data_IF_177296847994
#
_entry.id   IF_177296847994
#
_cell.length_a   1.000
_cell.length_b   1.000
_cell.length_c   1.000
_cell.angle_alpha   90.00
_cell.angle_beta   90.00
_cell.angle_gamma   90.00
#
_symmetry.space_group_name_H-M   'P 1'
#
loop_
_entity.id
_entity.type
_entity.pdbx_description
1 polymer ?
#
# COMPACT_ATOMS: atom_id res chain seq x y z
N UNK A 1 23.11 -21.03 9.54
CA UNK A 1 22.07 -21.86 10.18
C UNK A 1 21.16 -21.78 9.04
N UNK A 2 20.75 -21.25 7.91
CA UNK A 2 19.57 -20.80 7.10
C UNK A 2 19.66 -22.03 5.93
N UNK A 3 20.96 -22.40 5.68
CA UNK A 3 21.16 -23.97 5.00
C UNK A 3 20.78 -25.30 5.13
N UNK A 4 20.56 -25.12 6.44
CA UNK A 4 19.85 -26.82 7.09
C UNK A 4 18.15 -26.45 7.01
N UNK A 5 18.10 -25.56 6.64
CA UNK A 5 16.47 -25.50 7.00
C UNK A 5 16.09 -26.19 5.59
N UNK A 6 15.46 -26.99 5.60
CA UNK A 6 15.08 -28.28 4.19
C UNK A 6 13.79 -27.50 3.53
N UNK A 7 12.93 -27.01 4.24
CA UNK A 7 11.75 -26.05 3.54
C UNK A 7 11.79 -25.22 2.95
N UNK A 8 11.81 -24.64 1.46
CA UNK A 8 11.47 -23.76 0.69
C UNK A 8 10.88 -22.49 1.22
N UNK A 9 9.75 -23.21 1.52
CA UNK A 9 8.28 -22.55 1.87
C UNK A 9 8.81 -21.47 3.13
N UNK A 10 9.97 -22.03 4.71
CA UNK A 10 9.81 -21.63 5.71
C UNK A 10 11.22 -20.39 4.75
N UNK A 11 11.53 -21.08 4.31
CA UNK A 11 12.63 -19.58 3.67
C UNK A 11 12.30 -18.73 2.91
N UNK A 12 11.46 -18.72 2.26
CA UNK A 12 10.45 -17.90 1.48
C UNK A 12 10.10 -17.17 2.60
N UNK A 13 8.90 -17.50 3.15
CA UNK A 13 8.07 -16.90 4.31
C UNK A 13 9.84 -15.97 5.39
N UNK A 14 10.14 -16.32 5.63
CA UNK A 14 11.58 -15.47 6.40
C UNK A 14 11.87 -14.47 5.55
N UNK A 15 12.51 -14.66 4.19
CA UNK A 15 12.79 -13.53 3.53
C UNK A 15 11.87 -12.47 2.51
N UNK A 16 10.55 -13.08 3.27
CA UNK A 16 9.37 -12.44 2.81
C UNK A 16 9.07 -11.02 3.91
N UNK A 17 9.73 -10.91 5.00
CA UNK A 17 9.94 -10.28 6.26
C UNK A 17 11.28 -9.55 5.77
N UNK A 18 11.79 -9.73 5.05
CA UNK A 18 13.65 -8.85 4.92
C UNK A 18 13.32 -8.35 3.19
N UNK A 19 13.26 -6.85 3.21
CA UNK A 19 13.36 -5.83 2.13
C UNK A 19 14.65 -6.65 1.11
N UNK A 20 13.79 -6.92 -0.41
CA UNK A 20 14.34 -7.45 -1.49
C UNK A 20 15.73 -7.14 -1.38
N UNK A 21 16.22 -6.02 -1.32
CA UNK A 21 17.75 -5.19 -1.43
C UNK A 21 18.41 -6.03 -0.19
N UNK A 22 17.60 -5.95 1.53
CA UNK A 22 18.71 -7.08 2.19
C UNK A 22 19.09 -8.50 1.63
N UNK A 23 17.38 -9.89 1.80
CA UNK A 23 17.23 -10.74 0.84
C UNK A 23 18.44 -10.57 -0.16
N UNK A 24 19.30 -10.40 -1.17
CA UNK A 24 19.81 -10.46 -2.16
C UNK A 24 21.40 -10.16 -1.59
N UNK A 25 21.35 -9.35 -0.83
CA UNK A 25 22.88 -9.31 0.04
C UNK A 25 23.20 -10.59 0.69
N UNK A 26 22.07 -10.75 1.81
CA UNK A 26 22.26 -11.99 2.70
C UNK A 26 22.66 -13.39 1.92
N UNK A 27 21.90 -13.25 0.70
CA UNK A 27 21.72 -14.46 -0.28
C UNK A 27 23.14 -14.74 -1.52
N UNK A 28 23.58 -14.13 -1.79
CA UNK A 28 24.64 -13.99 -2.49
C UNK A 28 25.95 -14.37 -3.22
N UNK A 29 26.13 -15.26 -2.00
CA UNK A 29 27.14 -16.09 -2.53
C UNK A 29 26.72 -17.02 -2.00
N UNK A 30 25.71 -17.56 -1.37
CA UNK A 30 25.13 -18.95 -1.03
C UNK A 30 23.64 -19.33 -2.64
N UNK A 31 24.73 -20.65 -3.41
CA UNK A 31 23.89 -20.61 -4.51
C UNK A 31 22.84 -21.70 -3.93
N UNK A 32 22.89 -22.41 -2.70
CA UNK A 32 22.01 -23.56 -2.40
C UNK A 32 20.53 -22.81 -1.98
N UNK A 33 20.71 -21.43 -0.94
CA UNK A 33 19.42 -20.78 -0.53
C UNK A 33 19.00 -19.94 -1.74
N UNK A 34 19.78 -19.39 -2.66
CA UNK A 34 19.44 -18.94 -3.87
C UNK A 34 18.14 -19.47 -4.57
N UNK A 35 18.65 -21.09 -4.74
CA UNK A 35 17.61 -21.83 -5.44
C UNK A 35 16.52 -22.49 -4.37
N UNK A 36 16.31 -22.23 -3.66
CA UNK A 36 15.14 -22.91 -2.52
C UNK A 36 14.06 -20.55 -2.81
N UNK A 37 14.74 -20.01 -2.72
CA UNK A 37 14.00 -18.76 -3.13
C UNK A 37 13.76 -18.29 -4.51
N UNK A 38 13.76 -18.98 -5.58
CA UNK A 38 14.38 -18.74 -6.90
C UNK A 38 14.65 -17.66 -7.43
N UNK A 39 15.88 -16.94 -6.44
CA UNK A 39 16.93 -15.62 -7.04
C UNK A 39 17.88 -16.33 -7.81
N UNK A 40 18.23 -15.83 -9.01
CA UNK A 40 18.79 -15.82 -9.96
C UNK A 40 19.30 -14.58 -10.44
N UNK A 41 20.22 -14.92 -11.59
CA UNK A 41 21.59 -13.42 -12.30
C UNK A 41 20.49 -12.39 -12.25
N UNK A 42 19.57 -12.48 -13.03
CA UNK A 42 18.53 -11.45 -13.11
C UNK A 42 17.37 -10.64 -12.75
N UNK A 43 17.45 -11.28 -11.21
CA UNK A 43 17.12 -10.52 -9.94
C UNK A 43 18.02 -9.26 -9.70
N UNK A 44 19.43 -9.72 -9.76
CA UNK A 44 20.33 -8.84 -9.55
C UNK A 44 20.30 -8.15 -10.06
N UNK A 45 20.30 -8.25 -11.70
CA UNK A 45 20.60 -7.30 -12.84
C UNK A 45 19.18 -5.78 -12.32
N UNK A 46 18.43 -6.41 -12.54
CA UNK A 46 17.19 -5.86 -12.12
C UNK A 46 16.77 -5.17 -10.76
N UNK A 47 17.57 -5.92 -9.55
CA UNK A 47 17.87 -4.93 -8.83
C UNK A 47 18.75 -3.97 -9.06
N UNK A 48 19.99 -4.20 -9.63
CA UNK A 48 20.96 -3.00 -9.78
C UNK A 48 20.82 -2.50 -10.52
N UNK A 49 19.52 -2.50 -11.52
CA UNK A 49 18.83 -1.50 -12.82
C UNK A 49 20.28 -0.96 -13.88
N UNK A 50 21.16 -2.31 -13.65
CA UNK A 50 22.56 -1.73 -14.54
C UNK A 50 23.11 -3.67 -14.73
N UNK A 51 24.17 -3.05 -15.97
CA UNK A 51 24.78 -4.60 -16.08
C UNK A 51 25.89 -4.28 -16.12
N UNK A 52 27.12 -5.12 -16.33
CA UNK A 52 28.85 -5.14 -16.40
C UNK A 52 29.17 -6.07 -17.85
N UNK A 53 30.07 -5.52 -18.33
CA UNK A 53 30.96 -5.85 -19.52
C UNK A 53 32.26 -6.37 -18.73
N UNK A 54 33.09 -7.11 -19.72
CA UNK A 54 34.61 -6.97 -19.14
C UNK A 54 35.00 -7.30 -20.31
N UNK A 55 36.17 -6.60 -20.82
CA UNK A 55 37.42 -6.61 -22.32
C UNK A 55 38.04 -7.74 -21.66
N UNK A 56 38.63 -8.25 -22.62
CA UNK A 56 40.01 -9.20 -22.66
C UNK A 56 41.11 -9.06 -21.21
N UNK A 57 41.31 -7.79 -21.07
CA UNK A 57 42.46 -6.90 -20.32
C UNK A 57 41.81 -6.71 -18.98
N UNK A 58 40.56 -7.08 -18.81
CA UNK A 58 39.79 -7.21 -17.32
C UNK A 58 38.90 -5.98 -16.86
N UNK A 59 38.95 -5.19 -18.07
CA UNK A 59 38.13 -3.68 -18.05
C UNK A 59 37.16 -3.22 -18.22
N UNK A 60 36.30 -3.07 -17.18
CA UNK A 60 34.97 -3.17 -17.02
C UNK A 60 34.30 -1.75 -17.50
N UNK A 61 33.13 -1.92 -18.17
CA UNK A 61 32.07 -1.02 -18.34
C UNK A 61 30.56 -1.37 -18.03
N UNK A 62 30.28 -0.39 -16.75
CA UNK A 62 28.73 -0.94 -16.62
C UNK A 62 27.91 0.29 -17.22
N UNK A 63 26.84 -0.65 -17.63
CA UNK A 63 25.63 0.03 -18.27
C UNK A 63 24.39 0.06 -17.63
N UNK A 64 23.19 1.03 -17.92
CA UNK A 64 21.90 1.02 -17.18
C UNK A 64 21.18 0.20 -18.01
N UNK A 65 20.70 -0.98 -17.17
CA UNK A 65 19.65 -2.16 -17.77
C UNK A 65 18.34 -2.00 -18.86
N UNK A 66 18.14 -0.53 -18.61
CA UNK A 66 16.80 -0.45 -20.03
C UNK A 66 17.36 0.80 -20.68
N UNK A 67 18.45 1.54 -20.69
CA UNK A 67 18.71 2.55 -21.78
C UNK A 67 20.06 2.54 -22.33
N UNK A 68 21.14 1.64 -21.83
CA UNK A 68 21.73 0.79 -22.09
C UNK A 68 23.21 1.98 -21.90
N UNK A 69 22.95 2.88 -21.23
CA UNK A 69 23.68 4.05 -20.97
C UNK A 69 24.76 3.59 -20.13
N UNK A 70 26.14 4.16 -20.98
CA UNK A 70 27.41 4.34 -19.87
C UNK A 70 27.11 4.56 -18.88
N UNK A 71 27.27 3.98 -17.61
CA UNK A 71 27.65 4.97 -16.24
C UNK A 71 28.78 5.04 -15.89
N UNK A 72 29.58 3.61 -16.10
CA UNK A 72 31.08 3.74 -15.45
C UNK A 72 31.68 3.41 -16.51
N UNK A 73 33.39 3.01 -16.60
CA UNK A 73 34.10 2.50 -17.23
C UNK A 73 35.61 2.46 -16.81
N UNK A 74 36.47 1.37 -16.22
CA UNK A 74 37.20 1.09 -15.51
C UNK A 74 37.78 -0.07 -15.12
N UNK A 75 38.52 0.02 -14.15
CA UNK A 75 38.76 -1.13 -13.35
C UNK A 75 38.04 -1.79 -12.28
N UNK A 76 38.25 -3.40 -12.49
CA UNK A 76 37.41 -3.91 -11.28
C UNK A 76 38.01 -5.00 -10.46
N UNK A 77 37.22 -5.40 -9.31
CA UNK A 77 38.12 -6.11 -8.56
C UNK A 77 37.31 -7.00 -7.60
N UNK A 78 36.45 -8.34 -7.73
CA UNK A 78 35.96 -8.98 -6.81
C UNK A 78 34.42 -8.52 -7.14
N UNK A 79 34.06 -7.98 -8.37
CA UNK A 79 32.77 -7.56 -8.83
C UNK A 79 32.10 -6.29 -8.35
N UNK A 80 33.29 -5.18 -7.61
CA UNK A 80 33.73 -3.92 -7.48
C UNK A 80 33.91 -2.87 -8.45
N UNK A 81 34.00 -1.65 -8.62
CA UNK A 81 34.52 -0.60 -8.80
C UNK A 81 36.22 -0.37 -7.97
N UNK A 82 37.36 -0.62 -8.82
CA UNK A 82 38.49 -0.79 -8.07
C UNK A 82 39.93 -0.12 -9.37
N UNK A 83 40.36 0.73 -8.89
CA UNK A 83 41.71 0.76 -9.25
C UNK A 83 41.02 2.16 -10.14
N UNK A 84 41.43 2.62 -11.66
CA UNK A 84 41.11 3.78 -12.03
C UNK A 84 39.67 3.58 -12.71
N UNK A 85 39.28 4.83 -12.90
CA UNK A 85 37.77 4.04 -13.65
C UNK A 85 37.33 6.09 -14.06
N UNK A 86 36.21 6.16 -14.50
CA UNK A 86 35.64 6.98 -15.20
C UNK A 86 33.89 6.70 -14.70
N UNK A 87 33.12 7.96 -13.96
CA UNK A 87 31.53 7.77 -14.12
C UNK A 87 31.10 8.62 -14.62
N UNK A 88 30.38 8.86 -15.69
CA UNK A 88 29.58 9.05 -16.47
C UNK A 88 27.86 9.95 -15.81
N UNK A 89 27.27 10.67 -16.10
CA UNK A 89 25.91 11.49 -15.65
C UNK A 89 25.69 10.61 -17.01
N UNK A 90 23.86 11.69 -16.78
CA UNK A 90 23.00 11.24 -17.63
C UNK A 90 23.03 11.69 -18.91
N UNK A 91 23.62 12.60 -19.18
CA UNK A 91 23.67 13.39 -20.50
C UNK A 91 25.25 12.83 -21.07
N UNK A 92 25.91 11.90 -20.95
CA UNK A 92 27.03 10.64 -21.17
C UNK A 92 28.27 11.84 -21.36
N UNK A 93 28.65 12.99 -20.08
CA UNK A 93 29.25 13.90 -19.90
C UNK A 93 30.13 12.84 -18.58
N UNK A 94 31.13 12.98 -18.29
CA UNK A 94 31.92 12.55 -17.27
C UNK A 94 31.92 13.35 -15.81
N UNK A 95 31.05 12.29 -15.05
CA UNK A 95 30.51 13.41 -13.85
C UNK A 95 32.24 12.87 -12.53
N UNK A 96 32.41 12.07 -12.73
CA UNK A 96 34.48 11.68 -12.31
C UNK A 96 35.03 11.12 -12.90
N UNK A 97 36.10 11.49 -12.54
CA UNK A 97 37.18 10.32 -13.26
C UNK A 97 38.65 10.28 -11.94
N UNK A 98 39.28 9.21 -11.84
CA UNK A 98 39.58 8.88 -10.52
C UNK A 98 39.52 7.42 -10.05
N UNK A 99 40.37 7.59 -8.98
CA UNK A 99 40.61 5.77 -7.94
C UNK A 99 39.13 5.71 -7.72
N UNK A 100 38.91 4.29 -7.78
CA UNK A 100 37.61 3.65 -6.75
C UNK A 100 38.52 2.40 -6.00
N UNK A 101 37.78 2.04 -5.21
CA UNK A 101 38.40 1.25 -3.79
C UNK A 101 36.57 0.51 -3.45
N UNK A 102 36.98 -0.60 -3.73
CA UNK A 102 35.42 -1.45 -3.15
C UNK A 102 34.23 -0.55 -3.74
N UNK A 103 33.88 0.35 -4.74
CA UNK A 103 32.92 0.41 -5.46
C UNK A 103 32.74 1.87 -4.90
N UNK A 104 33.52 2.51 -3.79
CA UNK A 104 33.49 3.33 -4.05
C UNK A 104 34.78 4.71 -4.18
N UNK A 105 34.09 5.53 -4.62
CA UNK A 105 35.24 6.94 -5.23
C UNK A 105 36.72 6.98 -4.45
N UNK A 106 37.42 6.73 -4.74
CA UNK A 106 38.88 6.94 -4.25
C UNK A 106 39.93 7.81 -4.62
N UNK A 107 39.84 9.45 -4.39
CA UNK A 107 40.68 10.23 -4.44
C UNK A 107 42.18 9.81 -4.37
N UNK A 108 42.91 10.00 -5.06
CA UNK A 108 44.70 9.97 -5.20
C UNK A 108 45.56 11.00 -4.84
N UNK A 109 44.82 12.61 -4.94
CA UNK A 109 45.74 13.60 -4.40
C UNK A 109 46.01 13.66 -3.13
N UNK A 110 46.97 13.23 -2.55
CA UNK A 110 47.22 13.35 -1.39
C UNK A 110 46.39 12.67 -0.13
N UNK A 111 46.36 11.68 -0.20
CA UNK A 111 45.65 10.85 0.93
C UNK A 111 46.37 9.99 1.78
N UNK A 112 47.29 10.56 2.97
CA UNK A 112 47.60 9.86 4.07
C UNK A 112 46.69 9.41 4.75
N UNK A 113 46.45 8.04 4.64
CA UNK A 113 45.50 7.38 5.43
C UNK A 113 43.79 7.07 5.53
N UNK A 114 43.39 7.98 3.92
CA UNK A 114 41.97 7.38 3.33
C UNK A 114 41.25 8.84 3.70
N UNK A 115 42.31 9.78 4.08
CA UNK A 115 41.53 11.43 4.01
C UNK A 115 41.74 12.33 2.95
N UNK A 116 40.92 13.08 2.59
CA UNK A 116 41.17 14.05 1.54
C UNK A 116 39.74 15.48 1.21
N UNK A 117 40.59 16.23 0.92
CA UNK A 117 39.20 17.01 0.20
C UNK A 117 38.98 17.11 -0.92
N UNK A 118 37.54 17.00 -1.33
CA UNK A 118 37.05 16.79 -2.72
C UNK A 118 35.96 17.83 -2.87
N UNK A 119 35.94 18.11 -4.18
CA UNK A 119 34.64 18.91 -4.66
C UNK A 119 33.74 17.99 -5.82
N UNK A 120 32.87 18.19 -5.60
CA UNK A 120 31.70 17.29 -6.37
C UNK A 120 31.07 18.54 -7.35
N UNK A 121 31.09 17.79 -8.67
CA UNK A 121 30.36 18.78 -9.53
C UNK A 121 28.69 17.86 -10.22
N UNK A 122 28.14 18.55 -10.39
CA UNK A 122 26.91 18.65 -11.34
C UNK A 122 26.52 19.26 -12.56
N UNK A 123 26.15 19.20 -13.82
CA UNK A 123 26.49 20.08 -15.05
C UNK A 123 27.05 21.14 -14.86
N UNK A 124 28.31 21.10 -14.19
CA UNK A 124 29.46 22.28 -13.78
C UNK A 124 29.18 22.91 -12.82
N UNK A 125 28.30 22.91 -11.97
CA UNK A 125 27.83 23.42 -11.09
C UNK A 125 28.29 22.36 -9.30
N UNK A 126 29.07 23.35 -8.42
CA UNK A 126 29.64 22.90 -7.85
C UNK A 126 28.67 22.47 -7.01
N UNK A 127 28.37 20.96 -6.36
CA UNK A 127 27.43 20.44 -5.43
C UNK A 127 27.51 20.31 -4.40
N UNK A 128 29.00 19.94 -3.91
CA UNK A 128 29.66 19.63 -2.16
C UNK A 128 30.69 19.91 -2.93
N UNK A 129 31.66 20.51 -1.66
CA UNK A 129 33.14 20.63 -1.08
C UNK A 129 33.44 20.02 0.47
N UNK A 130 34.41 19.23 0.96
CA UNK A 130 34.70 19.14 2.20
C UNK A 130 35.53 18.08 2.16
N UNK A 131 36.04 17.35 3.45
CA UNK A 131 36.34 16.24 3.73
C UNK A 131 35.58 14.98 3.24
N UNK A 132 36.75 13.97 2.83
CA UNK A 132 36.45 12.47 3.06
C UNK A 132 36.98 11.57 3.41
N UNK A 133 36.84 10.44 3.90
CA UNK A 133 37.00 9.68 4.63
C UNK A 133 36.97 7.97 3.95
N UNK A 134 37.43 7.06 3.11
CA UNK A 134 37.02 6.32 2.51
C UNK A 134 36.38 5.88 1.86
N UNK A 135 36.21 7.05 0.88
CA UNK A 135 35.29 7.34 -0.31
C UNK A 135 33.83 7.78 -0.04
N UNK A 136 33.61 8.68 1.30
CA UNK A 136 32.54 8.95 1.90
C UNK A 136 32.72 10.49 2.13
N UNK A 137 31.66 11.30 2.49
CA UNK A 137 31.75 12.68 3.13
C UNK A 137 32.06 12.63 4.74
N UNK A 138 33.27 13.17 5.63
CA UNK A 138 33.59 12.87 6.14
C UNK A 138 34.30 13.57 7.06
N UNK A 139 34.05 14.18 7.69
CA UNK A 139 34.99 15.72 8.39
C UNK A 139 33.84 17.18 7.69
N UNK A 140 34.55 18.36 7.90
CA UNK A 140 34.05 19.44 7.32
C UNK A 140 33.48 19.54 6.03
N UNK A 141 32.31 19.90 5.55
CA UNK A 141 31.79 20.19 3.96
C UNK A 141 30.84 20.93 3.82
N UNK A 142 30.56 21.58 2.76
CA UNK A 142 29.60 22.50 2.49
C UNK A 142 28.72 22.09 1.33
N UNK A 143 27.50 22.16 1.52
CA UNK A 143 26.38 21.28 0.20
C UNK A 143 25.80 22.35 -0.47
N UNK A 144 25.41 22.40 -1.88
CA UNK A 144 25.38 23.75 -2.79
C UNK A 144 23.86 22.72 -3.55
N UNK A 145 22.88 23.68 -3.78
CA UNK A 145 22.14 23.03 -4.43
C UNK A 145 22.48 22.77 -5.85
N UNK A 146 21.43 22.34 -6.90
CA UNK A 146 22.15 22.52 -7.88
C UNK A 146 22.09 24.03 -9.26
N UNK A 147 21.58 25.08 -8.54
CA UNK A 147 21.97 26.14 -8.77
C UNK A 147 23.25 26.93 -8.05
N UNK A 148 23.75 26.32 -7.22
CA UNK A 148 25.16 26.91 -6.74
C UNK A 148 24.81 27.05 -4.88
N UNK A 149 23.90 27.11 -4.69
CA UNK A 149 23.64 28.05 -3.35
C UNK A 149 23.86 27.18 -2.79
N UNK A 150 24.35 27.75 -1.02
CA UNK A 150 25.05 26.94 -0.07
C UNK A 150 23.10 26.69 0.53
N UNK A 151 23.11 25.04 0.59
CA UNK A 151 22.41 24.49 1.68
C UNK A 151 22.57 23.89 2.89
N UNK A 152 23.51 23.88 2.80
CA UNK A 152 24.29 23.02 4.34
C UNK A 152 25.64 23.39 4.24
N UNK A 153 26.41 23.71 5.86
CA UNK A 153 27.65 24.18 6.27
C UNK A 153 27.95 23.34 7.66
N UNK A 154 28.89 22.40 7.70
CA UNK A 154 29.03 21.29 9.06
C UNK A 154 29.79 20.14 8.95
N UNK A 155 29.94 19.28 9.31
CA UNK A 155 30.64 18.18 9.31
C UNK A 155 29.49 16.94 9.16
N UNK A 156 30.34 16.15 8.46
CA UNK A 156 29.76 14.74 8.08
C UNK A 156 30.42 13.36 8.66
N UNK A 157 29.41 12.64 8.86
CA UNK A 157 30.27 11.09 9.75
C UNK A 157 29.44 10.34 8.43
N UNK A 158 30.24 9.07 7.81
CA UNK A 158 30.43 8.39 6.97
C UNK A 158 29.40 8.82 6.10
N UNK A 159 29.02 9.85 5.21
CA UNK A 159 28.24 10.44 4.15
C UNK A 159 26.96 11.34 4.66
N UNK A 160 26.84 11.40 6.08
CA UNK A 160 25.46 11.94 6.93
C UNK A 160 25.88 13.00 7.06
N UNK A 161 25.13 14.04 7.21
CA UNK A 161 24.82 15.21 7.91
C UNK A 161 24.65 14.90 9.50
N UNK A 162 25.93 15.53 10.17
CA UNK A 162 26.19 15.34 11.67
C UNK A 162 25.71 16.37 12.28
N UNK A 163 26.80 17.33 12.23
CA UNK A 163 26.60 19.07 13.10
C UNK A 163 26.64 20.13 11.64
N UNK A 164 25.82 20.60 12.31
CA UNK A 164 26.07 22.38 11.24
C UNK A 164 24.93 22.57 11.28
N UNK A 165 25.14 23.22 10.06
CA UNK A 165 23.61 24.55 9.76
C UNK A 165 22.96 24.53 8.21
N UNK A 166 21.88 24.22 8.03
CA UNK A 166 21.20 24.65 6.61
C UNK A 166 21.06 25.91 6.37
N UNK A 167 20.51 26.25 5.05
CA UNK A 167 20.12 27.16 4.94
C UNK A 167 19.06 27.43 3.87
N UNK A 168 18.62 28.89 3.97
CA UNK A 168 17.18 28.95 2.95
C UNK A 168 18.27 29.13 1.75
N UNK A 169 17.25 28.58 0.72
CA UNK A 169 18.13 28.92 -1.20
C UNK A 169 18.05 30.04 -1.61
N UNK A 170 17.57 31.16 -0.96
CA UNK A 170 16.86 32.25 -0.93
C UNK A 170 17.35 33.63 -0.84
N UNK A 171 17.34 33.28 0.27
CA UNK A 171 18.18 34.73 1.26
C UNK A 171 19.04 34.24 2.09
N UNK A 172 19.57 33.14 1.99
CA UNK A 172 21.14 32.57 2.83
C UNK A 172 21.20 32.62 4.02
N UNK A 173 19.34 32.62 4.70
CA UNK A 173 19.53 32.98 6.44
C UNK A 173 19.39 31.19 6.36
N UNK A 174 20.32 31.41 7.66
CA UNK A 174 20.27 29.91 8.62
C UNK A 174 18.23 29.39 8.87
N UNK A 175 18.25 28.12 8.29
CA UNK A 175 17.06 27.90 8.78
C UNK A 175 17.08 26.71 9.81
N UNK A 176 18.37 25.81 9.88
CA UNK A 176 17.79 24.64 10.83
C UNK A 176 19.75 24.35 11.58
N UNK A 177 19.69 23.89 12.89
CA UNK A 177 20.77 23.15 13.12
C UNK A 177 20.73 21.87 13.30
N UNK A 178 22.02 21.05 13.02
CA UNK A 178 22.16 19.59 12.90
C UNK A 178 22.76 19.95 14.39
N UNK A 179 22.94 18.87 15.06
CA UNK A 179 23.29 18.22 17.10
C UNK A 179 23.70 16.69 16.65
N UNK A 180 24.75 16.36 16.52
CA UNK A 180 24.70 14.81 16.68
C UNK A 180 23.68 13.98 15.24
N UNK A 181 23.50 14.25 14.63
CA UNK A 181 22.70 13.58 13.34
C UNK A 181 21.01 14.21 13.68
N UNK A 182 21.12 14.41 14.81
CA UNK A 182 19.31 15.08 15.12
C UNK A 182 19.63 16.61 14.96
N UNK A 183 18.27 16.85 14.41
CA UNK A 183 17.49 18.30 14.52
C UNK A 183 15.86 18.41 13.79
N UNK A 184 15.67 19.56 13.85
CA UNK A 184 14.41 19.48 12.40
C UNK A 184 14.79 20.00 11.68
N UNK A 185 14.71 19.69 10.41
CA UNK A 185 14.76 20.19 8.64
C UNK A 185 14.01 20.56 8.38
N UNK A 186 14.24 21.69 7.02
CA UNK A 186 13.36 21.68 6.41
C UNK A 186 13.96 21.57 4.96
N UNK A 187 13.17 20.87 4.24
CA UNK A 187 13.77 20.31 2.90
C UNK A 187 13.56 21.24 1.54
N UNK A 188 14.01 21.42 0.61
CA UNK A 188 13.40 22.53 -0.24
C UNK A 188 13.23 21.55 -1.47
N UNK A 189 13.21 21.55 -2.59
CA UNK A 189 13.17 21.45 -4.07
C UNK A 189 12.45 22.58 -4.89
N UNK A 190 13.56 22.94 -5.53
CA UNK A 190 13.19 24.02 -6.45
C UNK A 190 12.93 25.11 -5.71
N UNK A 191 13.06 25.71 -4.61
CA UNK A 191 12.78 26.63 -3.55
C UNK A 191 10.90 26.81 -2.93
N UNK A 192 10.68 25.53 -3.49
CA UNK A 192 9.60 24.98 -3.02
C UNK A 192 9.38 24.30 -0.85
N UNK A 193 9.45 24.47 -0.59
CA UNK A 193 9.44 23.48 1.03
C UNK A 193 8.75 21.80 0.71
N UNK A 194 9.37 21.16 0.60
CA UNK A 194 8.44 20.05 0.44
C UNK A 194 8.53 18.96 1.89
N UNK A 195 9.30 19.37 2.50
CA UNK A 195 9.29 18.66 4.11
C UNK A 195 10.05 19.71 5.22
N UNK A 196 9.39 19.34 6.69
CA UNK A 196 9.69 20.00 8.19
C UNK A 196 9.32 18.56 8.81
N UNK A 197 10.55 18.72 9.52
CA UNK A 197 10.19 17.69 10.64
C UNK A 197 11.61 17.11 11.05
N UNK A 198 11.66 16.23 11.97
CA UNK A 198 12.63 15.65 12.78
C UNK A 198 13.28 14.67 11.76
N UNK A 199 14.95 14.65 12.31
CA UNK A 199 15.74 13.95 11.84
C UNK A 199 16.95 13.00 12.58
N UNK A 200 17.28 11.82 12.26
CA UNK A 200 17.95 10.81 13.13
C UNK A 200 18.96 10.36 12.24
N UNK A 201 20.32 10.91 12.51
CA UNK A 201 21.21 10.02 11.23
C UNK A 201 21.36 10.47 9.49
N UNK A 202 20.61 11.43 9.90
CA UNK A 202 20.31 12.47 7.90
C UNK A 202 19.43 11.35 7.79
N UNK A 203 18.06 11.07 8.23
CA UNK A 203 17.00 10.46 7.83
C UNK A 203 15.98 10.74 8.51
N UNK A 204 14.51 11.37 7.89
CA UNK A 204 13.31 11.90 8.88
C UNK A 204 13.53 10.71 10.16
N UNK A 205 13.01 11.17 10.67
CA UNK A 205 12.33 10.24 12.16
C UNK A 205 12.09 10.89 13.26
N UNK A 206 11.01 10.76 13.32
CA UNK A 206 9.90 10.99 14.76
C UNK A 206 9.01 11.98 13.75
N UNK A 207 8.62 13.16 14.34
CA UNK A 207 7.21 14.11 13.49
C UNK A 207 7.95 14.87 12.31
N UNK A 208 6.82 14.88 11.86
CA UNK A 208 7.07 15.87 10.25
C UNK A 208 6.38 15.97 9.20
N UNK A 209 6.19 17.08 8.03
CA UNK A 209 5.02 17.21 7.45
C UNK A 209 5.90 17.35 6.21
N UNK A 210 5.21 16.53 5.20
CA UNK A 210 5.55 17.03 3.68
C UNK A 210 4.14 17.57 2.87
N UNK A 211 4.63 18.65 1.86
CA UNK A 211 4.14 19.44 1.27
C UNK A 211 4.78 19.19 -0.34
N UNK A 212 3.32 19.34 -0.97
CA UNK A 212 3.37 19.33 -2.48
C UNK A 212 3.69 20.92 -3.07
N UNK A 213 4.06 20.84 -4.66
CA UNK A 213 4.47 22.13 -5.43
C UNK A 213 3.73 22.83 -4.96
N UNK A 214 2.62 23.23 -4.35
CA UNK A 214 1.50 23.93 -4.16
C UNK A 214 1.59 25.06 -2.72
N UNK A 215 2.74 23.80 -1.82
CA UNK A 215 2.82 24.43 -0.28
C UNK A 215 1.66 23.81 0.58
N UNK A 216 0.68 22.90 -0.06
CA UNK A 216 -0.11 22.26 0.90
C UNK A 216 0.14 20.83 1.44
N UNK A 217 -0.12 20.88 2.90
CA UNK A 217 0.38 19.43 3.68
C UNK A 217 -0.17 18.45 2.60
N UNK A 218 0.25 17.16 1.95
CA UNK A 218 0.26 15.64 1.94
C UNK A 218 0.04 14.76 2.94
N UNK A 219 1.15 15.31 3.41
CA UNK A 219 1.29 14.39 4.78
C UNK A 219 1.99 14.94 6.05
N UNK A 220 1.07 14.62 7.28
CA UNK A 220 1.96 14.80 8.60
C UNK A 220 2.12 13.46 9.47
N UNK A 221 2.54 13.48 10.29
CA UNK A 221 2.70 12.06 11.28
C UNK A 221 4.33 11.51 11.29
N UNK A 222 4.31 10.36 12.18
CA UNK A 222 5.48 9.88 12.54
C UNK A 222 6.29 9.54 11.23
N UNK A 223 7.92 9.29 11.45
CA UNK A 223 8.70 9.11 9.95
C UNK A 223 9.98 7.99 11.39
N UNK A 224 10.36 7.04 10.60
CA UNK A 224 11.13 5.95 11.30
C UNK A 224 11.97 5.41 10.37
N UNK A 225 13.38 5.68 10.33
CA UNK A 225 14.65 5.55 9.47
C UNK A 225 13.89 5.76 8.24
N UNK A 226 13.32 7.26 7.53
CA UNK A 226 13.09 7.76 6.60
C UNK A 226 11.87 7.50 5.56
N UNK A 227 11.15 6.31 6.28
CA UNK A 227 10.33 5.89 6.04
C UNK A 227 8.98 6.33 6.97
N UNK A 228 7.36 6.78 6.23
CA UNK A 228 6.62 6.79 6.67
C UNK A 228 5.54 5.83 7.85
N UNK A 229 5.82 5.84 9.43
CA UNK A 229 5.11 4.92 10.16
C UNK A 229 4.10 5.18 10.66
N UNK A 230 3.36 6.27 10.90
CA UNK A 230 2.08 7.05 11.29
C UNK A 230 2.05 7.70 10.63
N UNK A 231 0.63 8.43 10.46
CA UNK A 231 -0.17 9.89 10.13
C UNK A 231 -1.30 9.90 9.81
N UNK A 232 -1.49 10.68 9.28
CA UNK A 232 -2.66 11.34 8.07
C UNK A 232 -2.19 11.56 6.59
N UNK A 233 -2.64 11.44 6.38
CA UNK A 233 -2.45 11.98 4.35
C UNK A 233 -3.84 13.07 3.71
N UNK A 234 -3.10 13.43 2.87
CA UNK A 234 -4.29 14.03 2.48
C UNK A 234 -4.17 14.40 0.77
N UNK A 235 -5.18 14.64 0.36
CA UNK A 235 -4.74 15.18 -0.80
C UNK A 235 -6.27 15.77 -1.64
N UNK A 236 -5.57 17.18 -1.81
CA UNK A 236 -6.45 18.35 -2.07
C UNK A 236 -7.43 19.19 -1.42
N UNK A 237 -6.20 19.32 0.36
CA UNK A 237 -7.03 19.31 1.08
C UNK A 237 -7.91 18.57 2.17
N UNK A 238 -8.14 17.40 1.28
CA UNK A 238 -8.99 16.27 2.24
C UNK A 238 -8.03 15.12 3.12
N UNK A 239 -8.65 14.78 3.76
CA UNK A 239 -7.91 13.52 4.52
C UNK A 239 -8.28 12.35 4.09
N UNK A 240 -7.73 11.91 3.29
CA UNK A 240 -7.61 10.34 2.38
C UNK A 240 -7.23 9.20 2.90
N UNK A 241 -6.29 9.43 4.11
CA UNK A 241 -6.13 8.38 5.07
C UNK A 241 -5.45 8.70 6.70
N UNK A 242 -5.87 7.80 7.54
CA UNK A 242 -5.29 8.34 9.22
C UNK A 242 -4.69 7.03 9.34
N UNK A 243 -3.85 6.81 9.71
CA UNK A 243 -3.28 5.40 10.01
C UNK A 243 -1.85 4.81 10.11
N UNK A 244 -1.19 3.86 10.07
CA UNK A 244 -0.02 3.07 10.54
C UNK A 244 0.38 2.52 8.82
N UNK A 245 1.86 3.14 8.54
CA UNK A 245 2.28 2.17 7.27
C UNK A 245 2.78 1.19 7.32
N UNK A 246 3.00 0.15 6.69
CA UNK A 246 4.14 -1.03 6.52
C UNK A 246 4.41 -0.67 5.10
N UNK A 247 5.91 -1.18 4.67
CA UNK A 247 6.65 -0.89 3.48
C UNK A 247 6.17 0.31 2.20
N UNK A 248 5.61 1.34 2.98
CA UNK A 248 4.89 2.63 2.55
C UNK A 248 4.13 2.30 2.14
N UNK A 249 3.31 1.48 2.02
CA UNK A 249 1.95 1.39 1.86
C UNK A 249 1.21 1.41 3.24
N UNK A 250 -0.26 2.50 2.88
CA UNK A 250 -1.46 2.67 3.85
C UNK A 250 -1.51 0.90 4.51
N UNK A 251 -1.63 0.92 5.68
CA UNK A 251 -1.53 -0.95 6.21
C UNK A 251 -2.81 -0.73 7.27
N UNK A 252 -2.67 -0.07 8.24
CA UNK A 252 -4.12 -0.20 9.39
C UNK A 252 -4.02 1.36 9.18
N UNK A 253 -5.82 1.81 9.65
CA UNK A 253 -6.04 2.65 9.92
C UNK A 253 -7.40 3.02 9.42
N UNK A 254 -7.95 4.46 9.31
CA UNK A 254 -9.02 4.45 8.55
C UNK A 254 -8.86 5.38 7.10
N UNK A 255 -9.18 4.81 5.70
CA UNK A 255 -9.23 5.63 4.59
C UNK A 255 -10.48 5.87 4.03
N UNK A 256 -10.34 6.94 3.22
CA UNK A 256 -11.49 7.24 2.36
C UNK A 256 -10.74 7.21 1.00
N UNK A 257 -11.28 6.26 0.01
CA UNK A 257 -11.65 6.52 -1.90
C UNK A 257 -12.40 7.08 -2.09
N UNK A 258 -11.15 8.12 -2.65
CA UNK A 258 -12.29 9.18 -4.23
C UNK A 258 -12.20 8.80 -5.87
N UNK A 259 -13.43 8.70 -6.24
CA UNK A 259 -13.35 8.98 -7.65
C UNK A 259 -14.14 10.56 -8.18
N UNK A 260 -12.89 10.88 -9.25
CA UNK A 260 -13.21 12.22 -9.78
C UNK A 260 -14.10 13.21 -8.37
N UNK A 261 -13.40 13.73 -7.67
CA UNK A 261 -13.45 14.80 -6.30
C UNK A 261 -14.97 13.77 -5.21
N UNK A 262 -15.57 12.76 -5.79
CA UNK A 262 -16.51 12.00 -4.80
C UNK A 262 -16.22 11.24 -4.23
N UNK A 263 -16.52 11.05 -2.61
CA UNK A 263 -16.23 9.76 -2.15
C UNK A 263 -16.86 8.52 -2.76
N UNK A 264 -16.21 7.76 -2.14
CA UNK A 264 -17.07 6.57 -3.15
C UNK A 264 -16.40 5.59 -1.82
N UNK A 265 -15.84 5.75 -1.44
CA UNK A 265 -15.44 4.80 0.60
C UNK A 265 -14.84 5.16 1.25
N UNK A 266 -15.43 5.06 2.55
CA UNK A 266 -14.57 5.12 4.15
C UNK A 266 -14.88 4.59 4.52
N UNK A 267 -13.80 4.09 5.84
CA UNK A 267 -13.79 2.65 6.29
C UNK A 267 -12.53 2.28 6.78
N UNK A 268 -12.82 1.47 7.91
CA UNK A 268 -11.50 0.70 8.44
C UNK A 268 -10.80 0.07 6.93
N UNK A 269 -8.87 -0.24 7.77
CA UNK A 269 -8.52 -1.10 6.67
C UNK A 269 -7.57 -1.85 7.74
N UNK A 270 -7.13 -2.80 7.73
CA UNK A 270 -6.33 -3.64 8.03
C UNK A 270 -5.29 -4.54 6.96
N UNK A 271 -4.10 -4.95 7.54
CA UNK A 271 -2.98 -5.28 6.22
C UNK A 271 -3.01 -4.69 4.86
N UNK A 272 -4.11 -3.63 4.49
CA UNK A 272 -4.14 -2.69 3.57
C UNK A 272 -4.74 -3.31 2.52
N UNK A 273 -6.24 -3.85 3.25
CA UNK A 273 -7.36 -4.25 2.79
C UNK A 273 -8.87 -3.72 3.73
N UNK A 274 -9.95 -3.20 3.05
CA UNK A 274 -10.48 -2.91 3.81
C UNK A 274 -11.64 -4.00 4.76
N UNK A 275 -11.73 -3.67 6.17
CA UNK A 275 -11.77 -4.72 7.08
C UNK A 275 -12.57 -3.86 8.86
N UNK A 276 -13.37 -4.60 8.84
CA UNK A 276 -14.05 -3.52 9.92
C UNK A 276 -15.29 -2.82 8.96
N UNK A 277 -15.76 -2.09 9.57
CA UNK A 277 -16.64 -1.12 9.55
C UNK A 277 -16.47 0.32 8.32
N UNK A 278 -17.27 -0.17 7.43
CA UNK A 278 -17.26 1.02 6.06
C UNK A 278 -18.66 1.62 5.63
N UNK A 279 -17.94 2.38 4.83
CA UNK A 279 -19.49 2.90 3.70
C UNK A 279 -19.42 2.73 2.60
N UNK A 280 -19.85 2.46 1.63
CA UNK A 280 -19.89 2.77 0.05
C UNK A 280 -20.97 3.61 -0.59
N UNK A 281 -20.33 4.55 -1.71
CA UNK A 281 -21.10 5.81 -2.06
C UNK A 281 -20.96 5.33 -3.66
N UNK A 282 -21.78 5.88 -4.32
CA UNK A 282 -22.17 5.73 -5.76
C UNK A 282 -21.09 7.04 -6.37
N UNK A 283 -21.31 7.19 -7.60
CA UNK A 283 -20.22 8.22 -8.10
C UNK A 283 -20.82 9.72 -8.21
N UNK A 284 -22.37 9.78 -7.55
CA UNK A 284 -23.05 10.91 -7.30
C UNK A 284 -22.84 11.09 -5.20
N UNK A 285 -22.00 10.87 -4.74
CA UNK A 285 -22.23 11.04 -3.17
C UNK A 285 -22.98 9.78 -2.46
N UNK A 286 -23.87 9.45 -3.32
CA UNK A 286 -25.08 8.74 -2.56
C UNK A 286 -24.95 7.00 -1.81
N UNK A 287 -25.15 7.41 -0.26
CA UNK A 287 -24.88 6.02 0.08
C UNK A 287 -24.91 4.71 -0.62
N UNK A 288 -25.08 3.67 -0.16
CA UNK A 288 -25.21 2.47 -1.23
C UNK A 288 -24.90 1.13 -0.65
N UNK A 289 -24.00 1.38 0.51
CA UNK A 289 -23.57 0.16 1.20
C UNK A 289 -23.27 0.99 2.65
N UNK A 290 -23.39 0.50 3.84
CA UNK A 290 -23.14 0.51 4.94
C UNK A 290 -22.97 -0.91 5.85
N UNK A 291 -21.82 -1.22 6.38
CA UNK A 291 -21.43 -2.66 6.70
C UNK A 291 -20.19 -3.06 7.51
N UNK A 292 -20.28 -4.58 7.58
CA UNK A 292 -18.43 -4.71 8.09
C UNK A 292 -18.20 -5.40 6.65
N UNK A 293 -16.55 -5.63 6.62
CA UNK A 293 -15.71 -6.06 5.80
C UNK A 293 -14.40 -7.20 6.25
N UNK A 294 -14.48 -7.75 5.45
CA UNK A 294 -13.66 -8.81 6.08
C UNK A 294 -12.68 -9.13 5.00
N UNK A 295 -11.04 -8.89 4.67
CA UNK A 295 -10.26 -9.09 3.50
C UNK A 295 -10.87 -8.31 2.26
N UNK A 296 -11.26 -7.08 2.46
CA UNK A 296 -11.59 -6.38 1.00
C UNK A 296 -13.57 -6.87 0.86
N UNK A 297 -13.77 -7.66 1.30
CA UNK A 297 -15.29 -8.08 0.76
C UNK A 297 -15.96 -7.69 1.83
N UNK A 298 -17.32 -7.43 1.47
CA UNK A 298 -18.77 -7.11 2.41
C UNK A 298 -18.79 -8.58 3.23
N UNK A 299 -19.02 -8.32 4.53
CA UNK A 299 -18.63 -9.71 5.24
C UNK A 299 -19.87 -9.37 6.77
N UNK A 300 -20.25 -10.34 7.27
CA UNK A 300 -20.58 -9.65 8.29
C UNK A 300 -22.37 -8.73 8.45
N UNK A 301 -22.80 -8.10 9.41
CA UNK A 301 -23.48 -7.13 8.90
C UNK A 301 -23.54 -6.10 8.17
N UNK A 302 -25.09 -5.79 7.33
CA UNK A 302 -24.66 -4.75 6.48
C UNK A 302 -26.21 -4.30 5.76
N UNK A 303 -25.95 -3.10 5.59
CA UNK A 303 -27.18 -2.58 5.06
C UNK A 303 -27.01 -1.35 3.71
N UNK A 304 -27.83 -2.13 2.42
CA UNK A 304 -27.94 -1.62 0.57
C UNK A 304 -29.13 -0.82 0.84
N UNK A 305 -28.61 0.57 0.29
CA UNK A 305 -29.27 1.61 -0.29
C UNK A 305 -29.32 1.67 -1.68
N UNK A 306 -30.68 2.10 -1.87
CA UNK A 306 -30.59 2.58 -3.17
C UNK A 306 -31.73 3.95 -3.56
N UNK A 307 -31.04 4.82 -4.01
CA UNK A 307 -31.16 6.70 -3.82
C UNK A 307 -31.64 7.16 -2.21
N UNK A 308 -30.63 6.51 -1.71
CA UNK A 308 -30.75 6.77 0.22
C UNK A 308 -31.97 6.56 0.69
N UNK A 309 -32.61 5.04 0.21
CA UNK A 309 -33.38 4.62 0.69
C UNK A 309 -32.97 2.92 1.11
N UNK A 310 -33.62 2.41 2.13
CA UNK A 310 -33.08 1.34 2.97
C UNK A 310 -33.77 0.29 2.14
N UNK A 311 -33.00 -0.73 1.13
CA UNK A 311 -33.67 -1.58 0.61
C UNK A 311 -33.38 -3.11 0.84
N UNK A 312 -31.96 -3.03 1.62
CA UNK A 312 -31.89 -4.59 2.56
C UNK A 312 -31.20 -4.69 3.92
N UNK A 313 -31.22 -5.05 4.77
CA UNK A 313 -30.21 -5.33 5.60
C UNK A 313 -30.14 -7.02 6.30
N UNK A 314 -28.85 -7.26 6.62
CA UNK A 314 -28.56 -8.38 6.54
C UNK A 314 -27.20 -9.07 6.66
N UNK A 315 -27.35 -10.02 6.69
CA UNK A 315 -25.75 -10.59 6.69
C UNK A 315 -25.00 -11.19 5.26
N UNK A 316 -23.75 -11.10 5.29
CA UNK A 316 -23.10 -11.02 3.82
C UNK A 316 -21.82 -12.09 4.11
N UNK A 317 -21.65 -12.83 3.27
CA UNK A 317 -20.23 -13.66 3.36
C UNK A 317 -19.82 -13.71 1.85
N UNK A 318 -18.43 -13.12 1.85
CA UNK A 318 -17.34 -13.38 0.49
C UNK A 318 -17.82 -12.26 -0.43
N UNK A 319 -18.87 -10.96 0.20
CA UNK A 319 -19.35 -10.02 -1.05
C UNK A 319 -20.85 -10.33 -1.03
N UNK A 320 -21.27 -11.55 -1.13
CA UNK A 320 -22.35 -11.46 -1.22
C UNK A 320 -23.53 -11.68 0.17
N UNK A 321 -25.08 -11.44 -0.06
CA UNK A 321 -25.87 -11.90 1.00
C UNK A 321 -25.71 -13.29 1.27
N UNK A 322 -26.01 -13.61 2.34
CA UNK A 322 -25.81 -14.94 2.99
C UNK A 322 -26.46 -14.59 4.90
N UNK A 323 -27.15 -15.77 5.03
CA UNK A 323 -27.66 -16.20 6.36
C UNK A 323 -29.08 -15.39 6.00
N UNK A 324 -29.08 -14.53 7.71
CA UNK A 324 -30.29 -13.97 7.92
C UNK A 324 -30.13 -12.38 7.32
N UNK A 325 -31.49 -12.26 6.38
CA UNK A 325 -31.84 -11.01 5.98
C UNK A 325 -33.44 -10.33 5.64
N UNK A 326 -33.55 -9.11 5.49
CA UNK A 326 -34.66 -8.24 5.43
C UNK A 326 -34.54 -7.91 3.95
N UNK A 327 -35.69 -8.01 3.04
CA UNK A 327 -35.42 -6.69 2.33
C UNK A 327 -36.82 -5.34 2.24
N UNK A 328 -36.62 -4.49 1.65
CA UNK A 328 -37.49 -3.55 1.63
C UNK A 328 -37.60 -2.79 0.27
N UNK A 329 -38.79 -2.82 0.09
CA UNK A 329 -39.66 -1.90 -1.18
C UNK A 329 -38.42 -0.11 -1.23
N UNK A 330 -38.86 0.23 -2.18
CA UNK A 330 -38.63 1.87 -2.51
C UNK A 330 -39.39 2.70 -1.22
N UNK A 331 -40.14 2.31 -0.67
CA UNK A 331 -41.18 3.26 0.17
C UNK A 331 -40.49 2.73 1.59
N UNK A 332 -39.59 2.07 2.08
CA UNK A 332 -38.75 1.42 3.19
C UNK A 332 -39.88 0.59 3.48
N UNK A 333 -40.70 -0.12 3.18
CA UNK A 333 -41.86 -1.39 3.74
C UNK A 333 -41.53 -2.21 3.40
N UNK A 334 -41.26 -3.28 5.04
CA UNK A 334 -40.52 -4.40 4.68
C UNK A 334 -41.42 -5.69 3.66
N UNK A 335 -40.41 -6.31 2.73
CA UNK A 335 -41.67 -7.04 1.18
C UNK A 335 -40.91 -8.57 1.98
N UNK A 336 -39.53 -8.88 2.19
CA UNK A 336 -39.62 -10.24 2.60
C UNK A 336 -38.25 -10.20 3.82
N UNK A 337 -38.30 -10.85 4.98
CA UNK A 337 -37.62 -11.72 5.93
C UNK A 337 -37.13 -12.93 5.28
N UNK A 338 -35.59 -13.45 5.76
CA UNK A 338 -35.68 -14.70 6.08
C UNK A 338 -34.46 -15.44 5.41
N UNK A 339 -33.84 -16.53 5.02
CA UNK A 339 -32.74 -17.49 4.55
C UNK A 339 -32.08 -16.93 3.38
N UNK A 340 -30.51 -16.07 3.16
CA UNK A 340 -30.28 -16.39 1.84
C UNK A 340 -29.00 -16.97 1.94
N UNK A 341 -28.73 -17.15 0.65
CA UNK A 341 -27.48 -18.34 0.28
C UNK A 341 -27.14 -17.60 -1.18
N UNK A 342 -25.57 -17.32 -1.00
CA UNK A 342 -24.92 -16.70 -2.54
C UNK A 342 -26.01 -15.49 -3.07
N UNK A 343 -26.26 -14.96 -2.26
CA UNK A 343 -27.14 -13.31 -2.72
C UNK A 343 -28.25 -13.77 -3.24
N UNK A 344 -28.95 -14.89 -3.14
CA UNK A 344 -30.47 -15.59 -3.43
C UNK A 344 -31.32 -16.10 -2.27
N UNK A 345 -32.20 -15.48 -2.38
CA UNK A 345 -33.25 -16.42 -1.25
C UNK A 345 -33.56 -17.95 -0.92
N UNK A 346 -32.86 -18.34 0.25
CA UNK A 346 -32.65 -19.75 0.11
C UNK A 346 -32.94 -19.99 1.76
N UNK A 347 -33.79 -21.19 1.84
CA UNK A 347 -34.17 -22.06 3.05
C UNK A 347 -35.69 -21.72 3.76
N UNK A 348 -35.66 -21.07 4.85
CA UNK A 348 -36.90 -20.37 5.39
C UNK A 348 -37.07 -19.05 5.19
N UNK A 349 -38.24 -18.31 4.94
CA UNK A 349 -38.83 -16.97 4.66
C UNK A 349 -40.05 -16.59 4.84
N UNK A 350 -40.38 -15.48 4.87
CA UNK A 350 -41.76 -14.84 4.84
C UNK A 350 -41.78 -13.46 3.54
N UNK A 351 -42.92 -13.79 2.71
CA UNK A 351 -42.99 -11.95 2.21
C UNK A 351 -44.43 -11.42 3.02
N UNK A 352 -44.27 -10.28 2.32
CA UNK A 352 -44.92 -9.42 3.19
C UNK A 352 -45.54 -8.02 2.06
N UNK A 353 -47.02 -8.06 2.23
CA UNK A 353 -47.58 -6.97 1.54
C UNK A 353 -47.51 -5.77 2.25
N UNK A 354 -48.31 -4.19 1.32
CA UNK A 354 -47.42 -3.00 1.56
C UNK A 354 -48.17 -2.73 2.81
N UNK A 355 -49.38 -3.65 3.81
CA UNK A 355 -49.92 -3.69 5.17
C UNK A 355 -48.86 -4.07 6.32
N UNK A 356 -47.99 -4.76 5.67
CA UNK A 356 -47.19 -5.40 6.90
C UNK A 356 -47.99 -7.00 7.06
N UNK A 357 -48.81 -7.38 5.90
CA UNK A 357 -49.94 -8.16 5.98
C UNK A 357 -48.44 -9.47 5.68
N UNK A 358 -48.31 -10.80 6.01
CA UNK A 358 -47.69 -11.80 5.73
C UNK A 358 -48.69 -12.50 4.48
N UNK A 359 -47.95 -12.85 3.48
CA UNK A 359 -48.81 -13.13 1.62
C UNK A 359 -48.29 -14.29 1.92
N UNK A 360 -46.84 -14.85 2.33
CA UNK A 360 -46.10 -16.14 2.30
C UNK A 360 -45.24 -16.58 2.98
N UNK A 361 -45.34 -17.62 3.71
CA UNK A 361 -44.19 -18.30 4.35
C UNK A 361 -43.98 -19.52 4.22
N UNK A 362 -42.49 -20.04 3.77
CA UNK A 362 -42.24 -21.04 3.55
C UNK A 362 -40.94 -21.23 3.22
N UNK A 363 -40.57 -22.42 2.27
CA UNK A 363 -39.07 -22.71 1.94
C UNK A 363 -38.94 -22.25 0.30
N UNK A 364 -37.67 -22.03 0.42
CA UNK A 364 -36.96 -21.07 -0.81
C UNK A 364 -35.54 -21.95 -1.45
N UNK A 365 -35.47 -21.83 -2.84
CA UNK A 365 -34.27 -22.34 -3.08
C UNK A 365 -33.81 -21.67 -4.13
N UNK A 366 -32.81 -21.07 -4.26
CA UNK A 366 -32.43 -20.02 -5.30
C UNK A 366 -32.91 -19.01 -6.02
N UNK A 367 -33.62 -18.37 -4.76
CA UNK A 367 -34.53 -17.25 -4.92
C UNK A 367 -36.00 -17.64 -5.51
N UNK A 368 -36.39 -18.79 -5.57
CA UNK A 368 -37.98 -19.20 -6.06
C UNK A 368 -38.81 -19.96 -4.76
N UNK A 369 -39.77 -19.31 -4.44
CA UNK A 369 -40.60 -20.59 -3.66
C UNK A 369 -40.02 -21.76 -3.87
N UNK A 370 -40.11 -22.33 -2.98
CA UNK A 370 -39.63 -24.28 -3.04
C UNK A 370 -40.13 -25.08 -1.42
N UNK A 371 -40.37 -26.24 -2.17
CA UNK A 371 -40.82 -27.38 -1.05
C UNK A 371 -42.18 -26.61 -0.02
N UNK A 372 -41.91 -26.82 1.08
CA UNK A 372 -43.51 -26.36 2.27
C UNK A 372 -43.70 -24.85 2.21
N UNK A 373 -44.78 -24.45 1.82
CA UNK A 373 -45.09 -23.02 1.90
C UNK A 373 -46.78 -23.15 2.48
N UNK A 374 -46.84 -21.62 2.76
CA UNK A 374 -48.76 -21.16 3.41
C UNK A 374 -48.51 -20.06 2.08
N UNK A 375 -49.54 -19.72 1.82
CA UNK A 375 -50.20 -18.47 1.26
C UNK A 375 -51.12 -17.82 1.66
N UNK A 376 -51.17 -16.72 1.78
CA UNK A 376 -52.22 -15.65 2.20
C UNK A 376 -52.86 -15.16 1.42
N UNK A 377 -54.27 -14.53 1.51
CA UNK A 377 -54.54 -13.52 0.69
C UNK A 377 -54.23 -12.27 1.40
N UNK A 378 -54.21 -10.95 0.97
CA UNK A 378 -54.48 -9.64 1.91
C UNK A 378 -54.81 -9.18 2.95
N UNK A 379 -55.54 -9.77 3.36
CA UNK A 379 -56.41 -10.16 5.29
C UNK A 379 -55.60 -10.87 5.97
N UNK A 380 -54.90 -11.66 4.91
CA UNK A 380 -53.81 -13.02 6.29
C UNK A 380 -54.86 -13.95 6.26
N UNK A 381 -56.14 -14.29 5.30
CA UNK A 381 -56.56 -15.89 5.53
C UNK A 381 -55.88 -16.52 4.49
N UNK A 382 -55.55 -17.53 5.35
CA UNK A 382 -54.45 -19.15 4.58
C UNK A 382 -55.62 -19.06 3.46
N UNK A 383 -54.97 -19.29 1.95
CA UNK A 383 -55.38 -19.52 0.78
C UNK A 383 -54.98 -20.78 0.29
N UNK A 384 -53.94 -21.07 0.87
CA UNK A 384 -53.14 -22.01 0.16
C UNK A 384 -51.99 -22.99 0.77
N UNK A 385 -51.74 -24.59 1.02
CA UNK A 385 -50.76 -25.01 2.11
C UNK A 385 -50.66 -26.04 1.45
N UNK A 386 -49.56 -26.20 0.54
CA UNK A 386 -48.84 -27.70 -0.01
C UNK A 386 -47.41 -27.30 -0.30
N UNK A 387 -47.14 -27.77 -1.00
CA UNK A 387 -45.54 -28.12 -1.44
C UNK A 387 -45.54 -26.91 -3.20
N UNK A 388 -44.72 -26.40 -3.41
CA UNK A 388 -43.91 -25.47 -4.12
C UNK A 388 -43.01 -26.15 -4.97
N UNK A 389 -42.88 -25.94 -6.52
CA UNK A 389 -41.77 -26.63 -6.96
C UNK A 389 -41.37 -24.94 -8.32
N UNK A 390 -40.46 -24.39 -8.03
CA UNK A 390 -39.74 -23.42 -9.18
C UNK A 390 -40.70 -22.12 -9.42
N UNK A 391 -41.28 -21.66 -8.35
CA UNK A 391 -42.64 -20.82 -7.74
C UNK A 391 -43.63 -20.94 -8.00
N UNK A 392 -44.12 -22.05 -7.98
CA UNK A 392 -45.84 -22.54 -8.76
C UNK A 392 -45.74 -23.40 -7.72
N UNK A 393 -47.74 -23.42 -7.24
CA UNK A 393 -47.82 -24.56 -6.30
C UNK A 393 -47.93 -25.77 -6.98
N UNK A 394 -47.38 -26.80 -6.35
CA UNK A 394 -47.41 -27.83 -6.17
C UNK A 394 -48.92 -28.52 -6.23
N UNK A 395 -49.56 -29.15 -6.07
CA UNK A 395 -50.67 -30.39 -5.55
C UNK A 395 -50.83 -30.05 -4.14
N UNK A 396 -52.22 -29.72 -3.99
CA UNK A 396 -52.78 -29.64 -2.60
C UNK A 396 -52.63 -30.70 -1.66
N UNK A 397 -52.24 -30.32 -0.34
CA UNK A 397 -52.58 -31.58 0.84
C UNK A 397 -53.76 -31.63 0.73
N UNK A 398 -54.62 -32.44 0.52
CA UNK A 398 -56.09 -32.87 0.41
C UNK A 398 -55.64 -33.51 1.83
N UNK A 399 -56.30 -32.97 3.02
CA UNK A 399 -56.46 -33.49 4.17
C UNK A 399 -58.01 -34.70 3.97
N UNK A 400 -57.40 -35.99 3.62
CA UNK A 400 -58.58 -37.04 3.78
C UNK A 400 -59.08 -36.43 5.21
N UNK A 401 -60.01 -35.65 4.82
CA UNK A 401 -61.48 -35.95 5.54
C UNK A 401 -62.19 -37.33 5.08
N UNK A 402 -62.18 -38.49 6.08
CA UNK A 402 -62.97 -39.59 5.99
C UNK A 402 -64.03 -39.22 6.72
N UNK A 403 -64.60 -38.42 6.07
CA UNK A 403 -66.50 -38.09 6.70
C UNK A 403 -66.87 -40.01 6.62
N UNK A 404 -66.97 -39.97 7.51
CA UNK A 404 -67.59 -41.86 8.00
C UNK A 404 -69.42 -41.82 8.05
N UNK A 405 -69.98 -42.26 6.88
CA UNK A 405 -71.51 -41.53 6.83
C UNK A 405 -71.70 -42.66 8.00
N UNK A 406 -72.43 -41.82 9.26
CA UNK A 406 -73.38 -42.61 10.39
C UNK A 406 -74.51 -42.82 9.90
N UNK A 407 -74.80 -44.68 9.27
CA UNK A 407 -75.40 -45.22 8.86
C UNK A 407 -76.27 -45.83 10.58
N UNK A 408 -77.32 -45.53 10.88
CA UNK A 408 -77.88 -45.64 12.06
C UNK A 408 -78.03 -47.65 11.98
N UNK A 409 -77.78 -48.19 13.65
CA UNK A 409 -78.72 -48.89 14.06
C UNK A 409 -78.39 -49.05 15.26
#
# INVERSE_FOLDING_TARGET
MLEKVKSSYIIKMFFSYIYERKELKLIKYNRKIQKKVDVDINNYKLFKRKYVTFDKNGFAKEYGLFDNRLIYEGEYLNGERNGRGKEYNDIASVSFEGEFKKGKKWNNLNLKNGKGYIKEYKNNVLIYEGEYLNGERNGKGKEYNDNGKLIFEGEYVNGIKYNGWGYDEDNGNKTYELKFGTGCIKEYKNNILIYEGKYLEGKRNGEGKEYDNSGEIIFEGEYLYGFKHKGKEYNNKKLIFEGEYYNQQKWNGEKKEYYSDNLIFEGKFLNGERNGQGKEYNNNGQLIYEGEYLNGKRNGKGKEYYYNVLIYEGEYLDGERNGQGKEYNNKSELIYEGEYLNGKRNGKGKEYNNNDTIIYEGEYLNGERNGQGKEYNNNGQLIFEGEYLNGKNGKEKRENTIIIPYYYL
#
